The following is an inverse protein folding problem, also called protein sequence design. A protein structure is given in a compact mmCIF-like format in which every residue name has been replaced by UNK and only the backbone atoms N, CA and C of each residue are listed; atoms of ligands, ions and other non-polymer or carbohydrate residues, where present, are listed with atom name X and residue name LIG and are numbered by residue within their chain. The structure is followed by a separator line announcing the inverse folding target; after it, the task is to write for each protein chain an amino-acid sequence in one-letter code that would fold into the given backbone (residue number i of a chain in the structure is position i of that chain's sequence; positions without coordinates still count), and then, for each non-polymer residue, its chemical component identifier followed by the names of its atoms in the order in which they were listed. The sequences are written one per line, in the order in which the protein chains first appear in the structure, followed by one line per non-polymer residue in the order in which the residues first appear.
data_IF_376564969274
#
_entry.id   IF_376564969274
#
_cell.length_a   1.000
_cell.length_b   1.000
_cell.length_c   1.000
_cell.angle_alpha   90.00
_cell.angle_beta   90.00
_cell.angle_gamma   90.00
#
_symmetry.space_group_name_H-M   'P 1'
#
loop_
_entity.id
_entity.type
_entity.pdbx_description
1 polymer ?
#
# COMPACT_ATOMS: atom_id res chain seq x y z
N UNK A 1 -45.55 32.56 -17.02
CA UNK A 1 -44.65 31.37 -17.89
C UNK A 1 -44.18 31.84 -19.14
N UNK A 2 -43.00 32.15 -19.03
CA UNK A 2 -41.72 32.49 -19.92
C UNK A 2 -41.10 31.09 -20.56
N UNK A 3 -40.68 31.16 -21.37
CA UNK A 3 -40.23 30.38 -22.29
C UNK A 3 -38.85 31.18 -23.08
N UNK A 4 -37.58 30.57 -22.53
CA UNK A 4 -36.63 30.93 -22.82
C UNK A 4 -35.86 30.07 -24.07
N UNK A 5 -36.11 30.56 -25.46
CA UNK A 5 -35.76 30.12 -26.65
C UNK A 5 -34.05 30.01 -26.37
N UNK A 6 -33.30 29.28 -26.51
CA UNK A 6 -32.25 28.99 -26.42
C UNK A 6 -31.57 28.89 -27.84
N UNK A 7 -31.00 29.76 -28.72
CA UNK A 7 -30.19 29.50 -29.95
C UNK A 7 -29.29 29.38 -30.32
N UNK A 8 -29.09 27.71 -30.42
CA UNK A 8 -27.90 27.53 -31.07
C UNK A 8 -27.09 28.19 -32.20
N UNK A 9 -26.06 29.16 -32.09
CA UNK A 9 -25.30 29.90 -32.89
C UNK A 9 -24.49 28.63 -33.77
N UNK A 10 -24.56 27.81 -34.74
CA UNK A 10 -23.62 27.20 -35.67
C UNK A 10 -22.53 28.14 -35.66
N UNK A 11 -21.34 28.24 -35.30
CA UNK A 11 -20.57 28.60 -36.18
C UNK A 11 -19.38 27.49 -36.58
N UNK A 12 -19.64 27.85 -37.79
CA UNK A 12 -18.83 27.06 -39.32
C UNK A 12 -17.46 27.40 -38.98
N UNK A 13 -16.75 27.07 -39.06
CA UNK A 13 -15.17 27.83 -38.33
C UNK A 13 -14.53 27.25 -40.25
N UNK A 14 -14.23 27.89 -40.84
CA UNK A 14 -13.41 27.84 -42.27
C UNK A 14 -12.24 26.47 -42.17
N UNK A 15 -12.31 26.07 -43.02
CA UNK A 15 -11.40 24.92 -43.04
C UNK A 15 -10.21 25.79 -43.96
N UNK A 16 -9.58 26.60 -43.03
CA UNK A 16 -7.54 26.64 -43.84
C UNK A 16 -6.97 25.26 -43.17
N UNK A 17 -6.36 25.29 -44.72
CA UNK A 17 -5.64 24.17 -45.45
C UNK A 17 -4.44 24.94 -44.90
N UNK A 18 -4.03 24.86 -43.98
CA UNK A 18 -2.59 24.41 -42.87
C UNK A 18 -1.88 23.41 -43.80
N UNK A 19 -0.47 23.45 -44.34
CA UNK A 19 0.32 22.31 -45.16
C UNK A 19 0.77 21.65 -43.93
N UNK A 20 0.43 20.71 -43.76
CA UNK A 20 0.92 19.89 -42.68
C UNK A 20 2.67 19.53 -42.55
N UNK A 21 2.95 20.44 -41.86
CA UNK A 21 4.10 20.16 -41.32
C UNK A 21 4.05 19.12 -40.89
N UNK A 22 5.56 17.62 -41.04
CA UNK A 22 5.18 16.54 -40.69
C UNK A 22 5.84 16.93 -38.84
N UNK A 23 4.82 16.45 -38.45
CA UNK A 23 4.78 16.67 -36.92
C UNK A 23 6.00 15.67 -36.21
N UNK A 24 6.98 16.18 -36.19
CA UNK A 24 8.03 15.81 -35.29
C UNK A 24 7.66 14.50 -34.27
N UNK A 25 7.71 13.50 -34.34
CA UNK A 25 7.53 12.37 -33.33
C UNK A 25 8.68 12.13 -32.76
N UNK A 26 7.88 12.67 -31.12
CA UNK A 26 9.02 12.01 -30.35
C UNK A 26 8.96 10.77 -29.90
N UNK A 27 9.77 10.21 -30.59
CA UNK A 27 10.08 8.46 -29.42
C UNK A 27 10.54 8.91 -28.32
N UNK A 28 9.48 7.95 -27.44
CA UNK A 28 10.51 7.73 -26.05
C UNK A 28 10.55 6.13 -26.16
N UNK A 29 11.63 5.80 -25.61
CA UNK A 29 12.07 4.68 -25.38
C UNK A 29 11.26 4.05 -23.82
N UNK A 30 10.31 3.13 -23.26
CA UNK A 30 10.10 2.83 -22.76
C UNK A 30 10.74 2.00 -21.95
N UNK A 31 11.12 1.94 -20.59
CA UNK A 31 11.83 0.57 -19.91
C UNK A 31 11.10 -0.35 -19.22
N UNK A 32 11.54 -1.47 -19.80
CA UNK A 32 9.82 -2.87 -19.24
C UNK A 32 11.56 -3.25 -18.13
N UNK A 33 10.65 -3.81 -17.00
CA UNK A 33 11.94 -4.91 -16.41
C UNK A 33 11.50 -4.81 -15.22
N UNK A 34 11.87 -5.53 -13.84
CA UNK A 34 11.20 -6.49 -12.60
C UNK A 34 11.84 -5.06 -11.66
N UNK A 35 11.28 -4.32 -10.80
CA UNK A 35 11.91 -3.63 -9.91
C UNK A 35 11.74 -4.68 -8.72
N UNK A 36 12.89 -4.78 -7.75
CA UNK A 36 12.77 -5.41 -6.85
C UNK A 36 12.89 -4.19 -6.08
N UNK A 37 12.35 -4.27 -4.36
CA UNK A 37 12.75 -3.62 -3.25
C UNK A 37 11.88 -4.04 -2.58
N UNK A 38 12.61 -3.27 -1.09
CA UNK A 38 12.30 -3.27 0.82
C UNK A 38 11.80 -2.07 0.76
N UNK A 39 10.89 -2.53 1.93
CA UNK A 39 10.20 -1.24 3.12
C UNK A 39 11.08 -0.74 3.69
N UNK A 40 11.58 0.67 3.55
CA UNK A 40 12.61 0.91 4.52
C UNK A 40 11.88 1.60 5.86
N UNK A 41 10.66 2.15 5.75
CA UNK A 41 10.13 2.52 6.65
C UNK A 41 9.71 1.22 7.63
N UNK A 42 9.68 0.20 7.65
CA UNK A 42 9.49 -0.86 8.78
C UNK A 42 10.59 -1.29 8.96
N UNK A 43 11.93 -1.28 8.11
CA UNK A 43 13.30 -1.17 8.57
C UNK A 43 13.40 -0.58 10.04
N UNK A 44 13.18 1.00 9.40
CA UNK A 44 13.74 2.04 10.27
C UNK A 44 13.14 1.87 11.55
N UNK A 45 12.18 1.45 11.15
CA UNK A 45 11.03 2.04 12.76
C UNK A 45 10.90 0.34 13.78
N UNK A 46 11.82 -0.45 12.81
CA UNK A 46 12.83 -1.51 13.37
C UNK A 46 13.87 -0.77 14.81
N UNK A 47 14.50 -0.24 14.32
CA UNK A 47 15.65 0.04 14.77
C UNK A 47 15.32 1.63 16.12
N UNK A 48 14.28 2.34 15.94
CA UNK A 48 13.28 2.71 16.30
C UNK A 48 12.33 2.75 17.48
N UNK A 49 11.48 1.28 17.71
CA UNK A 49 10.39 1.08 18.18
C UNK A 49 10.90 -0.26 18.56
N UNK A 50 11.27 -0.42 19.99
CA UNK A 50 11.87 -1.22 20.15
C UNK A 50 10.38 -2.71 20.37
N UNK A 51 9.51 -2.38 20.46
CA UNK A 51 8.22 -3.12 20.43
C UNK A 51 7.53 -3.51 19.43
N UNK A 52 8.64 -3.41 18.08
CA UNK A 52 8.23 -3.41 16.49
C UNK A 52 9.40 -4.28 16.01
N UNK A 53 9.12 -5.37 15.18
CA UNK A 53 10.24 -6.14 14.13
C UNK A 53 9.50 -5.97 12.97
N UNK A 54 9.78 -5.49 12.32
CA UNK A 54 9.32 -5.96 10.59
C UNK A 54 10.09 -5.22 9.46
N UNK A 55 10.12 -6.68 8.49
CA UNK A 55 10.87 -6.59 7.04
C UNK A 55 10.01 -6.72 5.85
N UNK A 56 9.82 -6.76 4.84
CA UNK A 56 9.00 -6.14 3.66
C UNK A 56 9.40 -6.26 2.70
N UNK A 57 9.64 -7.34 1.68
CA UNK A 57 9.79 -7.06 0.58
C UNK A 57 9.14 -6.82 -0.76
N UNK A 58 9.20 -6.12 -1.61
CA UNK A 58 8.43 -5.49 -3.13
C UNK A 58 8.53 -6.15 -4.30
N UNK A 59 8.09 -5.99 -5.16
CA UNK A 59 8.60 -6.66 -6.22
C UNK A 59 7.10 -5.89 -7.43
N UNK A 60 7.68 -4.96 -8.47
CA UNK A 60 6.91 -4.36 -9.57
C UNK A 60 7.24 -5.00 -10.95
N UNK A 61 6.25 -6.03 -11.86
CA UNK A 61 6.34 -6.12 -13.11
C UNK A 61 5.82 -5.05 -14.09
N UNK A 62 6.23 -4.09 -14.97
CA UNK A 62 5.40 -3.58 -15.75
C UNK A 62 4.48 -4.24 -17.05
N UNK A 63 3.74 -4.40 -16.57
CA UNK A 63 2.52 -5.25 -17.84
C UNK A 63 2.63 -4.49 -18.79
N UNK A 64 2.25 -3.27 -18.97
CA UNK A 64 1.64 -2.15 -19.91
C UNK A 64 2.30 -0.85 -19.99
N UNK A 65 2.23 0.14 -20.77
CA UNK A 65 2.34 1.76 -20.58
C UNK A 65 2.06 2.34 -19.66
N UNK A 66 0.90 1.97 -18.36
CA UNK A 66 0.87 2.10 -17.27
C UNK A 66 0.29 1.31 -16.09
N UNK A 67 0.54 0.30 -16.78
CA UNK A 67 -0.06 -0.98 -15.48
C UNK A 67 1.37 -1.86 -15.37
N UNK A 68 1.25 -1.91 -13.71
CA UNK A 68 2.25 -2.77 -13.11
C UNK A 68 1.36 -3.80 -12.54
N UNK A 69 2.43 -5.11 -12.69
CA UNK A 69 1.34 -6.11 -11.88
C UNK A 69 2.57 -5.61 -10.76
N UNK A 70 2.16 -6.22 -8.92
CA UNK A 70 3.03 -5.91 -8.12
C UNK A 70 2.66 -6.83 -6.55
N UNK A 71 3.33 -7.14 -6.01
CA UNK A 71 3.82 -7.99 -5.06
C UNK A 71 4.54 -7.88 -3.98
N UNK A 72 4.21 -7.95 -2.88
CA UNK A 72 4.45 -7.88 -1.26
C UNK A 72 4.61 -9.21 -0.47
N UNK A 73 5.71 -9.07 0.17
CA UNK A 73 5.94 -9.84 0.94
C UNK A 73 6.33 -10.09 2.22
N UNK A 74 6.05 -10.11 3.64
CA UNK A 74 6.62 -9.22 4.71
C UNK A 74 6.31 -10.43 5.98
N UNK A 75 7.19 -9.80 7.34
CA UNK A 75 7.16 -10.70 8.22
C UNK A 75 7.11 -9.41 9.61
N UNK A 76 5.94 -9.09 10.41
CA UNK A 76 6.10 -8.42 11.53
C UNK A 76 5.79 -9.27 12.82
N UNK A 77 6.59 -8.56 13.94
CA UNK A 77 6.28 -8.56 15.48
C UNK A 77 6.01 -7.69 15.61
N UNK A 78 4.79 -7.54 16.37
CA UNK A 78 4.56 -6.56 17.30
C UNK A 78 4.13 -6.47 18.70
N UNK A 79 4.61 -5.92 19.89
CA UNK A 79 4.45 -6.06 20.72
C UNK A 79 3.76 -5.05 21.49
N UNK A 80 2.59 -4.89 21.85
CA UNK A 80 1.05 -4.33 22.82
C UNK A 80 1.36 -4.10 24.18
N UNK A 81 2.11 -3.33 24.26
CA UNK A 81 1.77 -3.19 25.84
C UNK A 81 0.67 -2.07 26.31
N UNK A 82 0.02 -2.17 27.21
CA UNK A 82 -1.07 -1.18 28.02
C UNK A 82 -1.10 -1.12 29.74
N UNK A 83 -1.64 -0.82 30.30
CA UNK A 83 -1.70 -0.73 31.33
C UNK A 83 -3.09 -1.95 31.92
N UNK A 84 -3.41 -2.34 30.89
CA UNK A 84 -3.78 -4.01 31.32
C UNK A 84 -3.92 -5.26 30.73
N UNK A 85 -3.16 -5.01 29.12
CA UNK A 85 -2.61 -5.86 28.35
C UNK A 85 -1.34 -6.36 27.98
N UNK A 86 -0.48 -7.22 27.92
CA UNK A 86 0.58 -7.28 27.54
C UNK A 86 0.50 -8.32 26.32
N UNK A 87 0.64 -8.22 24.67
CA UNK A 87 0.65 -9.16 23.42
C UNK A 87 1.35 -8.98 22.88
N UNK A 88 2.12 -10.54 22.36
CA UNK A 88 2.76 -9.89 21.41
C UNK A 88 2.29 -10.71 20.20
N UNK A 89 2.15 -10.15 19.23
CA UNK A 89 1.98 -10.65 17.89
C UNK A 89 2.63 -10.72 16.72
N UNK A 90 2.64 -11.89 16.42
CA UNK A 90 3.81 -12.58 15.36
C UNK A 90 3.31 -13.20 13.50
N UNK A 91 3.70 -12.65 13.01
CA UNK A 91 2.74 -13.18 11.29
C UNK A 91 3.83 -12.86 10.36
N UNK A 92 3.12 -13.51 9.29
CA UNK A 92 3.92 -13.09 8.57
C UNK A 92 2.45 -13.08 7.06
N UNK A 93 2.58 -11.89 6.15
CA UNK A 93 1.63 -11.48 4.83
C UNK A 93 2.28 -11.68 3.25
N UNK A 94 1.45 -12.34 2.50
CA UNK A 94 1.71 -11.59 1.24
C UNK A 94 0.57 -10.70 0.71
N UNK A 95 0.82 -10.03 -0.58
CA UNK A 95 -0.16 -8.76 -1.12
C UNK A 95 0.22 -9.25 -2.65
N UNK A 96 -1.24 -8.66 -3.63
CA UNK A 96 -0.54 -8.78 -4.38
C UNK A 96 -1.63 -8.34 -5.92
N UNK A 97 -1.30 -7.30 -6.46
CA UNK A 97 -2.35 -6.39 -7.31
C UNK A 97 -1.75 -5.74 -8.15
N UNK A 98 -2.48 -4.50 -8.75
CA UNK A 98 -2.33 -3.83 -9.56
C UNK A 98 -1.37 -2.46 -9.43
N UNK A 99 -1.09 -2.00 -10.06
CA UNK A 99 -0.90 -0.06 -9.69
C UNK A 99 -0.87 0.38 -11.47
N UNK A 100 -1.51 1.39 -11.16
CA UNK A 100 -1.77 1.92 -12.00
C UNK A 100 -0.77 3.67 -12.41
N UNK A 101 -0.31 4.14 -13.44
CA UNK A 101 0.77 5.17 -13.51
C UNK A 101 -0.46 6.07 -14.17
N UNK A 102 -0.57 7.32 -13.26
CA UNK A 102 -1.12 8.42 -13.66
C UNK A 102 -0.43 9.43 -14.61
N UNK A 103 1.17 9.33 -13.88
CA UNK A 103 1.91 10.24 -14.86
C UNK A 103 2.27 9.84 -16.07
N UNK A 104 2.76 11.29 -17.02
CA UNK A 104 3.24 10.73 -18.29
C UNK A 104 4.72 11.19 -18.24
N UNK A 105 5.56 10.68 -18.01
CA UNK A 105 6.96 11.19 -18.17
C UNK A 105 7.69 12.01 -19.51
N UNK A 106 8.21 13.02 -18.86
CA UNK A 106 8.61 14.07 -19.62
C UNK A 106 10.20 13.62 -19.58
N UNK A 107 11.08 13.64 -21.29
CA UNK A 107 12.47 12.97 -21.64
C UNK A 107 12.35 11.79 -20.51
N UNK A 108 13.50 11.10 -20.93
CA UNK A 108 14.40 9.54 -20.13
C UNK A 108 13.69 9.31 -18.87
N UNK A 109 12.91 10.08 -18.48
CA UNK A 109 12.76 9.71 -16.64
C UNK A 109 11.86 8.76 -17.06
N UNK A 110 12.03 7.93 -15.50
CA UNK A 110 10.88 7.13 -15.46
C UNK A 110 9.93 6.89 -13.63
N UNK A 111 9.88 8.25 -13.76
CA UNK A 111 8.90 8.42 -12.58
C UNK A 111 7.38 8.11 -12.67
N UNK A 112 7.07 7.57 -11.21
CA UNK A 112 5.75 6.80 -11.47
C UNK A 112 4.77 7.77 -10.42
N UNK A 113 3.58 8.60 -10.45
CA UNK A 113 2.61 8.90 -9.70
C UNK A 113 1.71 7.79 -9.67
N UNK A 114 0.92 6.94 -8.91
CA UNK A 114 0.32 5.53 -9.30
C UNK A 114 -1.01 5.76 -7.95
N UNK A 115 -1.96 5.54 -8.78
CA UNK A 115 -2.96 4.47 -7.75
C UNK A 115 -2.79 2.97 -8.47
N UNK A 116 -3.28 2.61 -6.40
CA UNK A 116 -2.98 0.77 -6.72
C UNK A 116 -3.95 0.25 -6.17
N UNK A 117 -3.91 -1.17 -6.54
CA UNK A 117 -4.88 -1.96 -5.65
C UNK A 117 -4.40 -3.72 -5.01
N UNK A 118 -4.66 -3.92 -3.74
CA UNK A 118 -4.02 -4.84 -3.21
C UNK A 118 -5.09 -5.60 -2.58
N UNK A 119 -4.90 -7.32 -2.95
CA UNK A 119 -5.54 -8.55 -2.20
C UNK A 119 -4.40 -8.64 -1.23
N UNK A 120 -4.49 -8.99 0.22
CA UNK A 120 -3.64 -8.72 1.13
C UNK A 120 -4.26 -9.90 1.94
N UNK A 121 -3.20 -10.86 2.50
CA UNK A 121 -3.76 -12.30 3.32
C UNK A 121 -2.44 -12.37 4.56
N UNK A 122 -3.27 -12.57 5.64
CA UNK A 122 -2.24 -12.75 6.71
C UNK A 122 -2.45 -13.96 7.49
N UNK A 123 -1.18 -14.52 7.79
CA UNK A 123 -1.27 -15.90 8.71
C UNK A 123 -0.07 -14.93 9.96
N UNK A 124 -1.06 -15.62 11.21
CA UNK A 124 -0.15 -15.00 12.76
C UNK A 124 -0.64 -15.74 13.75
N UNK A 125 -0.35 -14.99 14.45
CA UNK A 125 -0.59 -15.69 15.91
C UNK A 125 -0.58 -14.47 17.07
N UNK A 126 -0.93 -14.55 18.14
CA UNK A 126 -1.00 -13.83 19.87
C UNK A 126 -0.59 -14.65 20.55
N UNK A 127 0.62 -14.01 21.21
CA UNK A 127 0.90 -14.54 22.88
C UNK A 127 0.28 -13.79 23.69
N UNK A 128 -0.56 -13.92 24.08
CA UNK A 128 -0.68 -13.13 25.50
C UNK A 128 -0.21 -13.41 27.23
N UNK A 129 0.91 -12.40 27.25
CA UNK A 129 1.98 -12.10 28.16
C UNK A 129 1.39 -12.35 29.29
N UNK A 130 0.16 -11.34 29.52
CA UNK A 130 -0.43 -11.13 30.93
C UNK A 130 -1.82 -9.58 30.91
N UNK A 131 -2.55 -10.01 31.64
CA UNK A 131 -3.45 -9.41 31.48
C UNK A 131 -3.83 -8.87 32.92
N UNK A 132 -5.00 -7.72 33.00
CA UNK A 132 -5.79 -7.07 34.22
C UNK A 132 -6.57 -6.81 33.52
N UNK A 133 -8.04 -7.13 34.64
CA UNK A 133 -9.34 -6.77 34.32
C UNK A 133 -9.85 -5.08 35.30
N UNK A 134 -9.89 -4.25 34.70
CA UNK A 134 -10.76 -3.46 35.35
C UNK A 134 -11.92 -4.07 36.09
N UNK A 135 -11.66 -3.21 37.30
CA UNK A 135 -12.74 -3.19 38.13
C UNK A 135 -13.31 -1.53 38.72
N UNK A 136 -14.45 -1.31 38.67
CA UNK A 136 -14.80 -0.19 39.68
C UNK A 136 -14.95 -0.45 41.24
N UNK A 137 -14.98 -1.67 41.37
CA UNK A 137 -15.13 -2.27 42.51
C UNK A 137 -13.83 -2.06 43.20
N UNK A 138 -13.09 -1.45 43.76
CA UNK A 138 -11.62 -1.84 44.15
C UNK A 138 -11.61 -2.29 45.73
N UNK A 139 -13.25 -2.56 46.21
CA UNK A 139 -12.96 -2.76 48.06
C UNK A 139 -13.30 -4.25 47.80
N UNK A 140 -14.06 -4.36 46.58
CA UNK A 140 -14.81 -6.15 47.09
C UNK A 140 -14.65 -6.87 46.00
N UNK A 141 -14.04 -6.15 44.78
CA UNK A 141 -13.65 -7.62 44.17
C UNK A 141 -11.74 -7.42 43.98
N UNK A 142 -11.22 -8.09 44.25
CA UNK A 142 -9.89 -8.37 43.68
C UNK A 142 -9.49 -8.14 42.23
N UNK A 143 -8.66 -6.97 41.63
CA UNK A 143 -8.59 -7.17 40.26
C UNK A 143 -8.14 -8.53 39.79
N UNK A 144 -8.90 -9.10 39.11
CA UNK A 144 -8.24 -10.42 38.27
C UNK A 144 -7.00 -10.26 37.50
N UNK A 145 -6.00 -10.40 38.07
CA UNK A 145 -4.21 -10.29 36.99
C UNK A 145 -4.10 -11.80 37.15
N UNK A 146 -3.75 -12.42 35.65
CA UNK A 146 -2.81 -13.24 35.09
C UNK A 146 -1.38 -13.23 34.48
N UNK A 147 -0.28 -13.69 34.89
CA UNK A 147 0.81 -13.82 33.91
C UNK A 147 0.83 -15.00 33.59
N UNK A 148 -0.28 -15.74 33.50
CA UNK A 148 0.03 -17.08 32.34
C UNK A 148 -0.28 -16.70 30.75
N UNK A 149 0.81 -16.85 30.39
CA UNK A 149 1.20 -16.60 29.31
C UNK A 149 0.44 -17.79 28.46
N UNK A 150 -0.68 -17.36 27.38
CA UNK A 150 -1.86 -17.90 26.74
C UNK A 150 -1.33 -17.56 25.14
N UNK A 151 -1.09 -18.73 24.25
CA UNK A 151 -0.96 -18.70 23.06
C UNK A 151 -2.63 -18.73 22.24
N UNK A 152 -2.50 -18.09 20.85
CA UNK A 152 -3.69 -18.32 20.32
C UNK A 152 -3.00 -18.00 18.71
N UNK A 153 -2.90 -19.58 18.13
CA UNK A 153 -2.32 -19.86 16.69
C UNK A 153 -3.28 -20.05 15.39
N UNK A 154 -2.67 -20.24 14.49
CA UNK A 154 -3.67 -20.38 13.63
C UNK A 154 -5.02 -19.50 12.53
N UNK A 155 -3.99 -18.25 13.53
CA UNK A 155 -5.12 -16.83 12.97
C UNK A 155 -4.83 -16.57 11.60
N UNK A 156 -6.00 -15.85 10.90
CA UNK A 156 -5.91 -15.22 9.55
C UNK A 156 -6.49 -14.06 9.32
N UNK A 157 -6.21 -13.72 8.33
CA UNK A 157 -6.89 -12.48 7.61
C UNK A 157 -6.70 -12.30 6.12
N UNK A 158 -7.80 -11.53 5.76
CA UNK A 158 -7.90 -10.83 4.54
C UNK A 158 -8.66 -9.88 4.03
N UNK A 159 -7.63 -8.78 3.63
CA UNK A 159 -8.05 -6.93 3.17
C UNK A 159 -7.89 -6.96 2.03
N UNK A 160 -8.60 -5.83 1.76
CA UNK A 160 -8.04 -5.08 0.51
C UNK A 160 -7.64 -3.84 0.94
N UNK A 161 -6.85 -3.29 0.01
CA UNK A 161 -5.84 -1.93 0.26
C UNK A 161 -6.03 -1.24 -1.38
N UNK A 162 -6.36 0.62 -0.89
CA UNK A 162 -6.31 1.05 -2.09
C UNK A 162 -4.60 1.80 -1.84
N UNK A 163 -4.19 2.31 -2.63
CA UNK A 163 -2.99 2.80 -1.99
C UNK A 163 -2.99 4.26 -3.67
N UNK A 164 -2.61 5.23 -3.29
CA UNK A 164 -1.84 6.38 -3.91
C UNK A 164 -0.15 6.25 -3.36
N UNK A 165 0.80 6.60 -4.05
CA UNK A 165 1.94 6.94 -4.20
C UNK A 165 2.66 7.60 -5.65
N UNK A 166 4.17 7.62 -4.91
CA UNK A 166 4.93 8.21 -6.05
C UNK A 166 6.10 7.03 -6.14
N UNK A 167 6.98 6.94 -6.95
CA UNK A 167 8.23 6.57 -7.46
C UNK A 167 9.03 7.22 -8.07
N UNK A 168 10.50 7.83 -7.30
CA UNK A 168 11.06 8.93 -8.31
C UNK A 168 12.39 7.78 -8.15
N UNK A 169 13.29 7.72 -9.62
CA UNK A 169 14.17 7.69 -9.98
C UNK A 169 15.54 8.55 -10.25
N UNK A 170 16.05 7.89 -8.96
CA UNK A 170 16.66 8.85 -8.09
C UNK A 170 18.18 8.95 -8.28
N UNK A 171 18.64 7.72 -9.13
CA UNK A 171 20.12 7.04 -10.06
C UNK A 171 19.37 6.08 -11.10
N UNK A 172 20.31 5.71 -11.57
CA UNK A 172 19.60 4.75 -13.05
C UNK A 172 19.28 3.90 -12.34
N UNK A 173 18.20 3.36 -12.50
CA UNK A 173 17.29 1.96 -12.14
C UNK A 173 17.32 1.77 -10.79
N UNK A 174 17.40 2.79 -9.60
CA UNK A 174 17.34 3.11 -8.52
C UNK A 174 16.29 4.05 -8.29
N UNK A 175 15.10 3.39 -7.61
CA UNK A 175 13.87 4.34 -7.25
C UNK A 175 13.89 4.53 -5.42
N UNK A 176 13.54 5.89 -5.32
CA UNK A 176 12.68 6.02 -4.01
C UNK A 176 11.13 5.94 -3.97
N UNK A 177 10.24 5.25 -3.23
CA UNK A 177 9.32 5.37 -3.26
C UNK A 177 8.31 6.17 -1.93
N UNK A 178 7.25 6.85 -2.11
CA UNK A 178 6.66 7.01 -0.86
C UNK A 178 5.40 6.67 -1.29
N UNK A 179 4.24 5.50 -0.60
CA UNK A 179 2.99 5.68 -0.69
C UNK A 179 2.18 5.67 0.86
N UNK A 180 1.22 5.92 0.45
CA UNK A 180 0.04 5.96 1.25
C UNK A 180 -1.32 4.73 1.12
N UNK A 181 -1.84 4.11 1.90
CA UNK A 181 -2.80 3.24 2.48
C UNK A 181 -4.08 2.98 3.27
N UNK A 182 -5.08 3.12 1.82
CA UNK A 182 -6.40 2.90 2.89
C UNK A 182 -6.50 1.52 2.85
N UNK A 183 -7.19 0.63 3.75
CA UNK A 183 -7.43 -0.68 3.94
C UNK A 183 -8.42 -1.19 4.62
N UNK A 184 -9.22 -2.33 4.06
CA UNK A 184 -10.38 -2.57 4.31
C UNK A 184 -10.19 -4.07 4.81
N UNK A 185 -10.67 -4.71 6.05
CA UNK A 185 -10.97 -6.02 6.10
C UNK A 185 -11.83 -6.46 5.65
N UNK A 186 -11.96 -7.52 5.33
CA UNK A 186 -13.08 -8.51 4.34
C UNK A 186 -13.07 -9.76 5.31
N UNK A 187 -12.56 -10.54 5.47
CA UNK A 187 -12.41 -11.31 6.50
C UNK A 187 -11.02 -11.54 7.75
N UNK A 188 -11.37 -11.92 8.80
CA UNK A 188 -10.54 -12.36 10.13
C UNK A 188 -10.93 -13.31 10.84
N UNK A 189 -10.23 -13.78 10.88
CA UNK A 189 -10.41 -15.23 12.34
C UNK A 189 -10.07 -14.79 13.70
N UNK A 190 -11.13 -14.20 14.37
CA UNK A 190 -10.88 -14.23 15.99
C UNK A 190 -10.53 -14.90 16.90
N UNK A 191 -9.48 -15.08 18.03
CA UNK A 191 -9.25 -15.83 18.87
C UNK A 191 -10.49 -16.49 19.51
N UNK A 192 -10.57 -17.23 20.14
CA UNK A 192 -12.19 -17.30 21.72
C UNK A 192 -11.54 -16.34 23.05
N UNK A 193 -12.61 -15.65 23.04
CA UNK A 193 -12.76 -14.76 23.92
C UNK A 193 -11.81 -13.53 23.84
N UNK A 194 -11.06 -13.28 23.14
CA UNK A 194 -9.98 -12.20 22.59
C UNK A 194 -10.01 -11.77 21.19
N UNK A 195 -9.62 -10.60 21.16
CA UNK A 195 -9.99 -9.79 19.61
C UNK A 195 -8.33 -9.69 19.41
N UNK A 196 -8.74 -9.57 17.97
CA UNK A 196 -7.21 -9.40 17.03
C UNK A 196 -7.14 -7.94 17.14
N UNK A 197 -5.81 -7.66 18.48
CA UNK A 197 -5.07 -5.91 18.45
C UNK A 197 -4.38 -5.61 17.33
N UNK A 198 -3.77 -6.12 16.62
CA UNK A 198 -2.97 -6.19 15.87
C UNK A 198 -2.80 -7.57 14.59
N UNK A 199 -2.64 -7.02 13.20
CA UNK A 199 -2.76 -8.02 12.20
C UNK A 199 -1.58 -7.95 11.15
N UNK A 200 -0.28 -8.41 11.03
CA UNK A 200 0.63 -7.92 10.18
C UNK A 200 0.31 -8.01 8.68
N UNK A 201 0.63 -7.03 8.54
CA UNK A 201 0.54 -6.23 7.41
C UNK A 201 -0.68 -5.35 7.31
N UNK A 202 -2.08 -5.52 7.56
CA UNK A 202 -3.15 -5.14 7.74
C UNK A 202 -3.22 -3.59 8.72
N UNK A 203 -2.39 -3.69 9.92
CA UNK A 203 -2.20 -2.87 11.02
C UNK A 203 -3.35 -2.02 11.74
N UNK A 204 -4.10 -3.32 11.64
CA UNK A 204 -5.51 -3.27 12.84
C UNK A 204 -5.08 -2.32 14.34
N UNK A 205 -5.76 -1.13 14.19
CA UNK A 205 -5.25 -0.04 15.40
C UNK A 205 -6.28 -0.08 16.55
N UNK A 206 -7.63 -0.08 15.95
CA UNK A 206 -9.07 0.23 16.85
C UNK A 206 -10.34 -0.93 16.74
N UNK A 207 -10.80 -1.02 17.97
CA UNK A 207 -11.94 -2.23 18.37
C UNK A 207 -12.59 -1.65 16.98
N UNK A 208 -13.40 -2.67 16.78
CA UNK A 208 -14.34 -2.76 15.79
C UNK A 208 -14.36 -2.07 14.13
N UNK A 209 -12.95 -1.78 13.55
CA UNK A 209 -12.83 -1.08 13.09
C UNK A 209 -13.10 -1.76 11.88
N UNK A 210 -13.46 -1.84 10.53
CA UNK A 210 -12.87 -2.75 9.55
C UNK A 210 -12.00 -1.94 8.71
N UNK A 211 -11.52 -0.57 9.07
CA UNK A 211 -10.60 0.24 7.91
C UNK A 211 -9.34 0.69 8.63
N UNK A 212 -8.51 0.37 7.88
CA UNK A 212 -6.93 0.77 8.59
C UNK A 212 -6.23 1.48 7.33
N UNK A 213 -5.49 2.61 8.17
CA UNK A 213 -4.61 3.28 7.21
C UNK A 213 -3.28 2.60 7.51
N UNK A 214 -2.15 2.89 6.55
CA UNK A 214 -0.84 2.65 6.28
C UNK A 214 -0.06 3.69 5.18
N UNK A 215 0.90 3.25 5.40
CA UNK A 215 1.98 4.17 5.08
C UNK A 215 3.39 3.46 4.75
N UNK A 216 4.33 3.77 3.00
CA UNK A 216 5.23 3.01 3.59
C UNK A 216 5.89 3.84 2.52
N UNK A 217 7.77 3.44 3.01
CA UNK A 217 8.70 4.16 2.52
C UNK A 217 9.41 3.04 1.72
N UNK A 218 10.27 3.49 0.19
CA UNK A 218 10.44 1.59 -0.58
C UNK A 218 11.96 2.87 -1.18
N UNK A 219 12.74 1.68 -1.30
CA UNK A 219 13.80 1.82 -1.89
C UNK A 219 14.01 0.56 -2.68
N UNK A 220 14.03 0.49 -4.26
CA UNK A 220 13.90 -0.43 -5.24
C UNK A 220 14.72 -0.21 -6.30
N UNK A 221 14.97 -0.97 -6.88
CA UNK A 221 16.12 -1.11 -8.18
C UNK A 221 15.46 -1.75 -9.25
N UNK A 222 15.34 -1.47 -10.52
CA UNK A 222 14.72 -2.25 -11.59
C UNK A 222 15.94 -2.79 -12.66
N UNK A 223 15.69 -4.20 -12.67
CA UNK A 223 16.29 -5.16 -13.25
C UNK A 223 15.99 -4.88 -14.67
N UNK A 224 16.52 -4.10 -15.56
CA UNK A 224 16.10 -4.17 -17.48
C UNK A 224 16.20 -4.99 -17.35
N UNK A 225 15.01 -5.38 -18.64
CA UNK A 225 14.84 -6.46 -19.19
C UNK A 225 14.55 -6.09 -20.80
N UNK A 226 13.96 -5.50 -21.36
CA UNK A 226 13.74 -5.09 -22.91
C UNK A 226 13.09 -3.56 -22.30
N UNK A 227 13.53 -2.68 -23.76
CA UNK A 227 12.97 -1.55 -24.31
C UNK A 227 12.10 -1.53 -25.16
N UNK A 228 10.74 -0.92 -25.24
CA UNK A 228 9.98 -0.73 -26.20
C UNK A 228 10.00 0.71 -26.50
N UNK A 229 10.17 0.88 -28.18
CA UNK A 229 9.80 2.62 -28.57
C UNK A 229 8.82 2.91 -28.59
N UNK A 230 8.10 3.84 -28.13
CA UNK A 230 6.85 4.30 -28.17
C UNK A 230 6.87 5.65 -28.99
N UNK A 231 6.21 5.92 -29.95
CA UNK A 231 5.69 7.11 -31.08
C UNK A 231 4.95 8.04 -30.17
N UNK A 232 4.99 9.15 -29.68
CA UNK A 232 4.17 9.99 -29.10
C UNK A 232 4.11 11.09 -30.01
N UNK A 233 2.57 11.52 -30.29
CA UNK A 233 2.51 12.69 -30.93
C UNK A 233 2.65 13.44 -30.35
N UNK A 234 3.01 14.59 -30.43
CA UNK A 234 3.91 15.95 -29.74
C UNK A 234 2.23 16.80 -29.20
N UNK A 235 2.11 17.15 -28.42
CA UNK A 235 0.97 17.77 -27.57
C UNK A 235 1.15 18.95 -27.88
N UNK A 236 -0.57 19.52 -28.50
CA UNK A 236 -0.51 21.12 -28.66
C UNK A 236 -0.77 21.94 -28.18
#
# INVERSE_FOLDING_TARGET
MAILLLSCATMQAQNDSIPNKPKDSIRIQQKYGLRVGVDTGKIIRSFLDDDYTGFEVMADFRYSNRMYIAGELGIEEKNTVNDYLNVTTKGTYIKGGIDYNLYQNWLDMDNMVYTGFRLGASSFSHTLNSFQTYSTNQYWAPQLTSDASQDFNGLTAVWLELIVGIKAEIFKNLYLGLNVQLKALVTEKVPANFENIYIPGFNKTYDSSAIGAGYGYSISYRIPLYKKEKIVAPVN
#
